data_IF_643275655400
#
_entry.id   IF_643275655400
#
_cell.length_a   1.000
_cell.length_b   1.000
_cell.length_c   1.000
_cell.angle_alpha   90.00
_cell.angle_beta   90.00
_cell.angle_gamma   90.00
#
_symmetry.space_group_name_H-M   'P 1'
#
loop_
_entity.id
_entity.type
_entity.pdbx_description
1 polymer ?
#
# COMPACT_ATOMS: atom_id res chain seq x y z
N UNK A 1 1.59 2.60 13.25
CA UNK A 1 0.48 1.60 12.93
C UNK A 1 -0.29 1.25 12.04
N UNK A 2 -1.10 0.40 11.41
CA UNK A 2 -1.77 0.33 10.38
C UNK A 2 -3.15 -0.28 10.67
N UNK A 3 -3.83 0.44 10.05
CA UNK A 3 -5.22 0.49 10.43
C UNK A 3 -6.39 -0.17 9.09
N UNK A 4 -7.11 -0.85 8.91
CA UNK A 4 -8.21 -0.85 7.58
C UNK A 4 -9.26 -0.60 8.40
N UNK A 5 -9.80 0.41 7.58
CA UNK A 5 -11.29 0.40 8.48
C UNK A 5 -12.66 0.57 7.12
N UNK A 6 -13.34 -0.74 7.19
CA UNK A 6 -14.33 -0.94 6.78
C UNK A 6 -15.93 -0.29 7.09
N UNK A 7 -16.34 0.33 6.00
CA UNK A 7 -17.60 1.37 6.31
C UNK A 7 -18.93 0.07 5.89
N UNK A 8 -19.61 0.11 6.91
CA UNK A 8 -19.97 1.15 8.32
C UNK A 8 -19.50 1.00 9.20
N UNK A 9 -18.38 -0.76 9.56
CA UNK A 9 -18.49 -0.50 10.76
C UNK A 9 -17.15 -1.95 11.14
N UNK A 10 -16.73 -2.30 10.24
CA UNK A 10 -15.41 -3.39 10.56
C UNK A 10 -13.81 -2.19 9.85
N UNK A 11 -13.53 -2.63 11.79
CA UNK A 11 -12.21 -2.16 11.63
C UNK A 11 -11.34 -3.49 11.37
N UNK A 12 -10.00 -3.69 11.26
CA UNK A 12 -9.29 -4.65 10.89
C UNK A 12 -7.39 -3.84 11.41
N UNK A 13 -6.44 -4.80 12.04
CA UNK A 13 -5.40 -4.17 12.94
C UNK A 13 -4.70 -4.94 12.03
N UNK A 14 -3.23 -4.07 11.69
CA UNK A 14 -2.60 -5.03 11.20
C UNK A 14 -1.18 -4.71 11.43
N UNK A 15 -0.04 -5.48 11.30
CA UNK A 15 1.30 -4.66 10.99
C UNK A 15 1.35 -5.46 9.52
N UNK A 16 2.61 -4.33 9.07
CA UNK A 16 3.59 -4.76 7.84
C UNK A 16 4.49 -4.23 7.70
N UNK A 17 5.42 -5.39 7.39
CA UNK A 17 6.98 -5.03 7.06
C UNK A 17 6.98 -4.74 6.00
N UNK A 18 8.45 -3.76 5.42
CA UNK A 18 8.36 -3.79 4.10
C UNK A 18 10.07 -3.90 3.77
N UNK A 19 10.09 -4.61 2.19
CA UNK A 19 11.50 -4.97 2.35
C UNK A 19 11.81 -4.95 0.95
N UNK A 20 12.64 -3.54 0.82
CA UNK A 20 12.73 -3.15 -0.67
C UNK A 20 14.21 -3.30 -0.91
N UNK A 21 14.52 -3.66 -2.23
CA UNK A 21 15.86 -4.18 -3.51
C UNK A 21 15.30 -2.94 -4.78
N UNK A 22 16.29 -1.78 -4.56
CA UNK A 22 16.28 -1.56 -6.09
C UNK A 22 17.27 -2.26 -7.00
N UNK A 23 17.15 -2.29 -8.11
CA UNK A 23 18.57 -3.17 -9.27
C UNK A 23 18.79 -1.89 -10.30
N UNK A 24 18.51 -0.45 -9.72
CA UNK A 24 18.83 0.76 -10.62
C UNK A 24 17.82 0.77 -11.61
N UNK A 25 16.77 -0.15 -11.65
CA UNK A 25 15.28 0.18 -12.93
C UNK A 25 13.91 -0.17 -12.19
N UNK A 26 14.39 -0.85 -10.84
CA UNK A 26 13.02 -1.72 -10.44
C UNK A 26 12.95 -1.94 -9.11
N UNK A 27 12.12 -2.00 -8.71
CA UNK A 27 12.37 -1.50 -7.26
C UNK A 27 11.32 -2.36 -6.86
N UNK A 28 11.69 -3.76 -6.24
CA UNK A 28 10.84 -4.37 -5.79
C UNK A 28 10.58 -4.78 -3.92
N UNK A 29 9.44 -4.53 -3.88
CA UNK A 29 8.99 -3.87 -2.18
C UNK A 29 7.73 -4.99 -1.80
N UNK A 30 8.58 -5.75 -1.08
CA UNK A 30 7.83 -7.14 -0.18
C UNK A 30 7.23 -6.86 0.52
N UNK A 31 5.68 -7.02 1.17
CA UNK A 31 4.96 -6.57 2.35
C UNK A 31 4.84 -7.78 3.10
N UNK A 32 5.29 -7.62 4.03
CA UNK A 32 4.56 -9.13 4.96
C UNK A 32 3.79 -8.24 5.73
N UNK A 33 2.54 -9.07 6.15
CA UNK A 33 1.20 -8.94 6.68
C UNK A 33 1.25 -9.51 7.82
N UNK A 34 1.26 -9.08 9.50
CA UNK A 34 0.56 -9.69 10.26
C UNK A 34 -0.47 -9.31 10.82
N UNK A 35 -1.91 -9.93 10.68
CA UNK A 35 -3.06 -9.46 10.97
C UNK A 35 -3.66 -9.60 12.98
N UNK A 36 -4.43 -8.74 13.43
CA UNK A 36 -4.55 -8.86 14.65
C UNK A 36 -5.31 -9.96 15.17
N UNK A 37 -5.57 -11.17 14.32
CA UNK A 37 -5.89 -12.47 14.36
C UNK A 37 -5.15 -13.26 14.38
N UNK A 38 -3.42 -12.94 14.27
CA UNK A 38 -2.92 -14.05 13.36
C UNK A 38 -2.33 -15.01 11.86
N UNK A 39 -3.32 -14.08 11.67
CA UNK A 39 -3.51 -14.50 10.12
C UNK A 39 -2.29 -13.55 9.49
N UNK A 40 -1.27 -14.00 8.08
CA UNK A 40 0.01 -13.82 7.73
C UNK A 40 -1.02 -13.70 6.18
N UNK A 41 -0.10 -12.75 5.61
CA UNK A 41 0.08 -12.75 4.02
C UNK A 41 1.56 -11.96 3.22
N UNK A 42 1.35 -12.16 2.45
CA UNK A 42 2.53 -11.83 1.64
C UNK A 42 2.21 -10.70 0.16
N UNK A 43 2.80 -9.67 -0.07
CA UNK A 43 2.62 -9.13 -1.11
C UNK A 43 3.81 -8.76 -1.78
N UNK A 44 4.34 -8.71 -3.32
CA UNK A 44 4.98 -7.90 -3.76
C UNK A 44 4.84 -7.09 -5.02
N UNK A 45 5.19 -5.73 -4.43
CA UNK A 45 5.26 -5.01 -5.27
C UNK A 45 6.49 -4.86 -6.47
N UNK A 46 6.21 -5.09 -7.37
CA UNK A 46 7.68 -4.83 -8.19
C UNK A 46 7.24 -3.10 -9.17
N UNK A 47 8.05 -1.92 -8.81
CA UNK A 47 7.99 -1.23 -9.79
C UNK A 47 9.05 -0.45 -10.53
N UNK A 48 8.57 -0.51 -11.90
CA UNK A 48 9.46 -0.10 -12.93
C UNK A 48 9.87 1.22 -13.43
N UNK A 49 10.77 1.62 -13.35
CA UNK A 49 10.84 3.30 -13.59
C UNK A 49 10.63 3.60 -15.22
N UNK A 50 9.43 3.98 -15.56
CA UNK A 50 9.09 4.60 -16.81
C UNK A 50 9.71 5.84 -17.58
N UNK A 51 9.54 6.85 -16.40
CA UNK A 51 10.24 8.24 -16.90
C UNK A 51 10.58 9.11 -15.63
N UNK A 52 11.41 9.94 -15.50
CA UNK A 52 11.71 10.78 -13.99
C UNK A 52 10.66 10.57 -13.49
N UNK A 53 9.79 10.87 -13.34
CA UNK A 53 8.28 10.86 -12.41
C UNK A 53 7.11 9.78 -12.13
N UNK A 54 7.53 8.58 -13.28
CA UNK A 54 6.93 7.45 -12.99
C UNK A 54 6.67 6.13 -13.07
N UNK A 55 6.56 5.51 -12.49
CA UNK A 55 6.65 4.13 -12.34
C UNK A 55 5.60 3.30 -12.82
N UNK A 56 5.70 1.97 -13.09
CA UNK A 56 4.70 1.35 -13.74
C UNK A 56 4.78 0.16 -12.47
N UNK A 57 3.87 -0.14 -12.05
CA UNK A 57 3.66 -1.58 -11.24
C UNK A 57 2.48 -2.46 -10.89
N UNK A 58 3.26 -3.82 -10.58
CA UNK A 58 2.59 -5.09 -10.80
C UNK A 58 2.67 -5.34 -9.11
N UNK A 59 1.67 -6.51 -8.97
CA UNK A 59 1.16 -6.56 -7.94
C UNK A 59 0.58 -8.20 -7.72
N UNK A 60 0.82 -8.99 -7.64
CA UNK A 60 0.08 -10.54 -7.41
C UNK A 60 -1.37 -10.41 -7.30
N UNK A 61 -1.95 -8.96 -6.80
CA UNK A 61 -3.43 -9.55 -6.29
C UNK A 61 -4.28 -8.34 -7.36
N UNK A 62 -3.18 -7.58 -7.90
CA UNK A 62 -3.81 -6.53 -9.02
C UNK A 62 -3.78 -6.78 -10.37
N UNK A 63 -5.30 -6.63 -10.52
CA UNK A 63 -5.68 -6.60 -11.98
C UNK A 63 -4.62 -5.30 -12.97
N UNK A 64 -3.97 -6.47 -13.93
CA UNK A 64 -3.01 -5.55 -14.43
C UNK A 64 -1.82 -4.81 -13.94
N UNK A 65 -2.16 -3.25 -14.45
CA UNK A 65 -0.48 -2.73 -13.75
C UNK A 65 -1.01 -1.62 -13.27
N UNK A 66 -0.25 -0.62 -12.40
CA UNK A 66 -0.90 0.36 -12.41
C UNK A 66 0.49 1.58 -12.51
N UNK A 67 -0.04 2.68 -13.18
CA UNK A 67 0.79 3.98 -12.95
C UNK A 67 0.70 4.43 -11.51
N UNK A 68 2.34 4.83 -11.28
CA UNK A 68 2.63 5.81 -9.94
C UNK A 68 2.95 6.74 -10.35
N UNK A 69 2.93 8.07 -10.30
CA UNK A 69 3.14 9.66 -10.40
C UNK A 69 3.43 10.15 -9.29
N UNK A 70 4.77 10.69 -9.74
CA UNK A 70 5.47 11.56 -8.68
C UNK A 70 5.15 13.09 -8.93
N UNK A 71 4.84 13.59 -7.51
CA UNK A 71 5.18 15.26 -7.85
C UNK A 71 5.71 15.56 -6.83
N UNK A 72 7.02 15.84 -6.08
CA UNK A 72 7.77 16.22 -5.06
C UNK A 72 8.04 14.73 -4.28
N UNK A 73 7.36 15.01 -2.80
CA UNK A 73 7.43 14.03 -1.86
C UNK A 73 6.14 13.48 -1.94
N UNK A 74 4.95 13.70 -2.76
CA UNK A 74 3.86 12.85 -3.57
C UNK A 74 3.58 12.02 -4.08
N UNK A 75 3.23 10.57 -4.24
CA UNK A 75 2.88 9.84 -5.62
C UNK A 75 1.78 9.16 -5.34
N UNK A 76 0.74 8.80 -5.96
CA UNK A 76 -0.12 8.71 -6.34
C UNK A 76 -0.52 7.74 -7.52
N UNK A 77 -1.27 6.96 -7.03
CA UNK A 77 -1.60 5.74 -8.30
C UNK A 77 -2.90 4.95 -8.37
N UNK A 78 -3.46 4.67 -8.64
CA UNK A 78 -4.76 3.39 -8.55
C UNK A 78 -4.64 1.78 -9.00
N UNK A 79 -5.10 1.34 -8.47
CA UNK A 79 -5.50 -0.14 -8.77
C UNK A 79 -6.86 -0.84 -8.99
N UNK A 80 -6.86 -1.83 -9.69
CA UNK A 80 -8.18 -2.83 -9.05
C UNK A 80 -8.08 -4.38 -8.71
N UNK A 81 -8.02 -4.69 -7.84
CA UNK A 81 -7.75 -5.91 -6.94
C UNK A 81 -8.83 -6.71 -6.35
N UNK A 82 -8.60 -8.08 -7.05
CA UNK A 82 -10.01 -9.22 -6.61
C UNK A 82 -9.47 -9.14 -5.15
N UNK A 83 -10.22 -9.14 -4.10
CA UNK A 83 -10.02 -9.18 -2.49
C UNK A 83 -10.09 -11.05 -2.19
N UNK A 84 -10.41 -11.67 -3.16
CA UNK A 84 -10.63 -13.09 -2.98
C UNK A 84 -10.14 -13.52 -4.42
N UNK A 85 -8.86 -13.67 -4.37
CA UNK A 85 -7.99 -13.95 -5.56
C UNK A 85 -8.32 -14.83 -6.30
N UNK A 86 -8.31 -16.32 -5.76
CA UNK A 86 -8.62 -17.70 -6.15
C UNK A 86 -9.82 -17.61 -6.48
N UNK A 87 -10.70 -17.14 -6.12
CA UNK A 87 -12.24 -16.94 -7.01
C UNK A 87 -12.08 -16.19 -7.98
N UNK A 88 -11.56 -14.78 -8.09
CA UNK A 88 -11.71 -13.74 -9.02
C UNK A 88 -12.31 -13.07 -8.43
N UNK A 89 -13.26 -12.72 -7.18
CA UNK A 89 -14.13 -12.48 -6.68
C UNK A 89 -13.87 -11.03 -6.09
N UNK A 90 -14.91 -10.60 -5.66
CA UNK A 90 -14.87 -9.14 -5.37
C UNK A 90 -13.85 -7.98 -5.35
N UNK A 91 -13.55 -8.12 -6.63
CA UNK A 91 -13.24 -6.66 -6.96
C UNK A 91 -13.79 -5.51 -6.85
N UNK A 92 -12.43 -4.63 -6.23
CA UNK A 92 -12.51 -3.59 -5.40
C UNK A 92 -11.04 -2.59 -6.31
N UNK A 93 -11.34 -0.95 -6.38
CA UNK A 93 -10.78 0.17 -6.93
C UNK A 93 -9.85 0.50 -5.61
N UNK A 94 -8.29 0.66 -5.19
CA UNK A 94 -7.88 1.31 -5.05
C UNK A 94 -7.09 2.60 -4.89
N UNK A 95 -7.11 3.60 -4.32
CA UNK A 95 -6.64 5.12 -5.28
C UNK A 95 -5.91 5.63 -3.65
N UNK A 96 -4.41 5.60 -4.09
CA UNK A 96 -3.46 5.57 -3.14
C UNK A 96 -2.97 6.54 -3.41
N UNK A 97 -2.67 6.88 -2.02
CA UNK A 97 -1.76 8.35 -2.17
C UNK A 97 -0.52 8.22 -1.03
N UNK A 98 0.69 7.86 -1.23
CA UNK A 98 2.12 8.14 -0.63
C UNK A 98 2.51 9.08 -0.07
N UNK A 99 3.06 9.95 0.92
CA UNK A 99 3.35 11.64 1.62
C UNK A 99 4.47 10.84 2.24
N UNK A 100 6.33 11.11 1.56
CA UNK A 100 7.35 11.16 2.21
C UNK A 100 7.23 12.69 3.45
N UNK A 101 7.23 12.51 4.31
CA UNK A 101 7.44 13.74 5.44
C UNK A 101 8.72 13.52 5.38
N UNK A 102 8.94 15.42 6.14
CA UNK A 102 10.09 15.45 6.39
C UNK A 102 10.67 14.91 7.68
N UNK A 103 10.29 13.91 8.69
CA UNK A 103 11.07 13.40 9.55
C UNK A 103 11.57 11.83 8.58
N UNK A 104 11.07 11.67 7.66
CA UNK A 104 11.47 10.50 6.60
C UNK A 104 10.58 9.05 7.12
N UNK A 105 9.09 9.53 7.35
CA UNK A 105 8.16 8.40 8.22
C UNK A 105 7.61 9.20 6.59
N UNK A 106 6.72 7.78 5.66
CA UNK A 106 5.86 7.52 4.69
C UNK A 106 4.46 7.28 4.90
N UNK A 107 3.49 8.35 4.78
CA UNK A 107 2.21 7.96 5.23
C UNK A 107 1.62 7.44 3.71
N UNK A 108 1.03 6.19 4.26
CA UNK A 108 0.35 5.80 2.68
C UNK A 108 -1.54 6.03 3.24
N UNK A 109 -2.12 6.61 2.45
CA UNK A 109 -3.43 6.44 2.68
C UNK A 109 -4.19 6.04 1.68
N UNK A 110 -5.29 5.64 1.64
CA UNK A 110 -6.37 4.75 0.35
C UNK A 110 -7.62 4.72 0.51
N UNK A 111 -8.09 5.23 -0.55
CA UNK A 111 -9.68 5.52 -0.40
C UNK A 111 -9.99 3.86 -1.22
N UNK A 112 -10.83 2.59 -0.70
CA UNK A 112 -11.69 1.37 -1.36
C UNK A 112 -12.66 1.92 -2.26
N UNK A 113 -13.09 1.80 -3.46
CA UNK A 113 -14.53 1.75 -4.08
C UNK A 113 -14.78 0.70 -4.50
N UNK A 114 -15.93 0.63 -4.70
CA UNK A 114 -16.60 -0.76 -5.07
C UNK A 114 -18.08 -0.17 -6.22
N UNK A 115 -17.77 -0.43 -7.28
CA UNK A 115 -18.96 0.07 -8.24
C UNK A 115 -19.07 1.81 -7.97
N UNK A 116 -18.31 2.65 -7.57
CA UNK A 116 -17.73 4.08 -7.78
C UNK A 116 -18.34 4.44 -6.26
N UNK A 117 -18.65 3.37 -5.42
CA UNK A 117 -19.30 4.07 -4.34
C UNK A 117 -18.00 3.79 -2.88
N UNK A 118 -17.57 4.73 -2.46
CA UNK A 118 -16.48 4.36 -1.25
C UNK A 118 -17.21 3.15 -0.37
N UNK A 119 -16.09 2.27 0.08
CA UNK A 119 -16.40 1.13 1.04
C UNK A 119 -15.64 0.95 1.99
N UNK A 120 -14.16 1.49 2.11
CA UNK A 120 -13.29 1.74 3.16
C UNK A 120 -12.09 2.54 2.76
N UNK A 121 -10.75 3.01 3.92
CA UNK A 121 -10.28 3.89 3.76
C UNK A 121 -9.20 3.04 4.60
N UNK A 122 -7.80 2.99 4.01
CA UNK A 122 -6.87 2.25 4.60
C UNK A 122 -5.73 3.53 5.01
N UNK A 123 -4.98 3.48 6.00
CA UNK A 123 -4.05 4.13 6.55
C UNK A 123 -3.01 3.54 7.21
N UNK A 124 -1.57 3.51 6.46
CA UNK A 124 -0.74 2.79 6.91
C UNK A 124 0.35 3.93 7.28
N UNK A 125 1.57 3.77 8.18
CA UNK A 125 2.67 4.81 8.37
C UNK A 125 3.69 3.69 8.56
N UNK A 126 4.69 4.21 7.22
CA UNK A 126 6.17 3.40 7.32
C UNK A 126 6.73 4.27 7.91
N UNK A 127 7.88 3.46 8.98
CA UNK A 127 8.88 3.51 9.92
C UNK A 127 10.31 3.02 8.88
N UNK A 128 11.33 3.68 9.11
CA UNK A 128 12.70 3.05 9.31
C UNK A 128 12.92 1.76 10.06
N UNK A 129 13.43 0.70 9.88
CA UNK A 129 13.72 0.10 11.38
C UNK A 129 14.71 0.52 12.29
N UNK A 130 14.23 0.87 13.01
CA UNK A 130 15.39 1.49 14.56
C UNK A 130 14.68 2.79 14.38
N UNK A 131 13.51 3.75 13.82
CA UNK A 131 13.65 4.90 14.24
C UNK A 131 12.47 4.90 15.20
N UNK A 132 12.40 4.70 15.72
CA UNK A 132 11.85 5.08 16.38
C UNK A 132 11.59 5.48 17.41
N UNK A 133 11.81 5.43 17.85
CA UNK A 133 11.47 5.21 18.98
C UNK A 133 11.02 6.52 19.50
N UNK A 134 11.80 7.30 18.98
CA UNK A 134 11.25 7.87 19.03
C UNK A 134 10.08 9.34 19.17
N UNK A 135 9.37 8.22 18.45
CA UNK A 135 7.86 8.10 18.33
C UNK A 135 7.11 7.96 18.29
N UNK A 136 7.64 6.92 19.07
CA UNK A 136 6.82 6.05 19.73
C UNK A 136 5.68 6.14 19.70
N UNK A 137 5.30 6.95 19.32
CA UNK A 137 4.29 6.82 19.45
C UNK A 137 3.17 6.88 19.46
N UNK A 138 2.85 6.71 18.92
CA UNK A 138 2.08 6.55 17.94
C UNK A 138 1.49 5.94 18.64
#
# INVERSE_FOLDING_TARGET
MNQLVLEPETYSAFKVDLTGKWDGKTLTLREDFVFDDGTKDRKTWRFTKTSPTTYSGTREDVIGETTVRLNGAVARFNYLVYLSPETQGNKVHFWDKMVLREDGTVLNTALVTKFGIPVAKTTVEFRKPGYSHKTASR
#
